data_IF_177513266460
#
_entry.id   IF_177513266460
#
_cell.length_a   1.000
_cell.length_b   1.000
_cell.length_c   1.000
_cell.angle_alpha   90.00
_cell.angle_beta   90.00
_cell.angle_gamma   90.00
#
_symmetry.space_group_name_H-M   'P 1'
#
loop_
_entity.id
_entity.type
_entity.pdbx_description
1 polymer ?
#
# COMPACT_ATOMS: atom_id res chain seq x y z
N UNK A 1 -17.40 -20.37 -13.10
CA UNK A 1 -16.53 -19.37 -13.01
C UNK A 1 -17.55 -18.88 -14.34
N UNK A 2 -17.99 -17.23 -14.08
CA UNK A 2 -18.73 -16.79 -15.38
C UNK A 2 -18.36 -17.37 -16.97
N UNK A 3 -18.83 -17.84 -17.72
CA UNK A 3 -18.25 -17.69 -19.19
C UNK A 3 -17.29 -16.62 -19.96
N UNK A 4 -18.19 -15.47 -19.57
CA UNK A 4 -18.22 -13.77 -20.24
C UNK A 4 -17.21 -13.08 -18.94
N UNK A 5 -16.53 -12.70 -19.71
CA UNK A 5 -16.22 -11.19 -19.37
C UNK A 5 -16.68 -9.73 -19.59
N UNK A 6 -17.16 -8.92 -18.84
CA UNK A 6 -17.41 -7.68 -19.41
C UNK A 6 -16.84 -7.40 -20.20
N UNK A 7 -17.08 -6.90 -21.51
CA UNK A 7 -16.68 -6.09 -22.68
C UNK A 7 -15.28 -4.94 -22.39
N UNK A 8 -16.11 -4.75 -21.16
CA UNK A 8 -14.83 -3.09 -21.38
C UNK A 8 -14.01 -3.43 -20.21
N UNK A 9 -13.25 -4.95 -20.15
CA UNK A 9 -12.52 -5.60 -19.62
C UNK A 9 -10.97 -5.59 -20.57
N UNK A 10 -11.58 -5.42 -22.06
CA UNK A 10 -10.58 -5.92 -23.00
C UNK A 10 -10.42 -4.68 -23.43
N UNK A 11 -11.39 -3.63 -23.25
CA UNK A 11 -10.64 -1.91 -23.85
C UNK A 11 -10.08 -1.49 -23.05
N UNK A 12 -9.89 -1.57 -21.51
CA UNK A 12 -9.03 -1.28 -20.34
C UNK A 12 -7.61 -1.99 -20.40
N UNK A 13 -7.59 -3.21 -21.05
CA UNK A 13 -6.20 -3.94 -20.26
C UNK A 13 -5.60 -2.92 -21.47
N UNK A 14 -4.19 -2.83 -21.46
CA UNK A 14 -3.17 -2.23 -22.55
C UNK A 14 -2.47 -3.35 -23.25
N UNK A 15 -2.37 -3.35 -24.03
CA UNK A 15 -1.81 -4.59 -25.34
C UNK A 15 -0.34 -5.05 -24.39
N UNK A 16 0.33 -4.23 -23.38
CA UNK A 16 1.68 -4.48 -22.88
C UNK A 16 1.38 -5.13 -22.06
N UNK A 17 0.03 -5.26 -21.19
CA UNK A 17 -0.55 -5.69 -20.18
C UNK A 17 -1.33 -7.04 -20.00
N UNK A 18 -1.43 -6.91 -21.39
CA UNK A 18 -2.05 -8.43 -21.79
C UNK A 18 -0.86 -9.17 -22.52
N UNK A 19 -0.18 -8.88 -23.43
CA UNK A 19 1.01 -9.90 -24.32
C UNK A 19 1.38 -11.04 -23.62
N UNK A 20 1.69 -10.90 -22.06
CA UNK A 20 2.16 -11.85 -21.36
C UNK A 20 1.27 -13.39 -21.61
N UNK A 21 -0.01 -12.81 -21.17
CA UNK A 21 -1.07 -13.74 -20.98
C UNK A 21 -1.73 -14.39 -22.14
N UNK A 22 -1.37 -13.68 -23.32
CA UNK A 22 -1.59 -13.96 -24.48
C UNK A 22 -0.73 -15.24 -25.31
N UNK A 23 0.31 -14.81 -24.84
CA UNK A 23 1.69 -15.40 -25.30
C UNK A 23 1.26 -17.04 -24.20
N UNK A 24 0.96 -16.85 -23.17
CA UNK A 24 1.53 -18.36 -21.85
C UNK A 24 0.13 -18.87 -22.39
N UNK A 25 -1.18 -17.96 -22.82
CA UNK A 25 -2.53 -18.92 -23.47
C UNK A 25 -2.33 -19.34 -25.13
N UNK A 26 -1.12 -19.51 -25.26
CA UNK A 26 -0.72 -19.36 -27.24
C UNK A 26 -2.08 -18.77 -28.09
N UNK A 27 -2.38 -17.74 -27.82
CA UNK A 27 -3.19 -17.04 -28.67
C UNK A 27 -4.77 -16.87 -28.49
N UNK A 28 -5.04 -17.72 -26.95
CA UNK A 28 -6.72 -17.81 -27.08
C UNK A 28 -6.25 -16.86 -26.22
N UNK A 29 -7.16 -16.28 -26.63
CA UNK A 29 -7.68 -14.69 -25.73
C UNK A 29 -9.11 -14.93 -24.24
N UNK A 30 -9.60 -16.16 -24.74
CA UNK A 30 -10.82 -16.08 -23.83
C UNK A 30 -10.07 -17.25 -22.49
N UNK A 31 -8.50 -17.93 -22.73
CA UNK A 31 -7.92 -18.24 -21.64
C UNK A 31 -7.36 -17.32 -21.40
N UNK A 32 -6.17 -16.49 -22.08
CA UNK A 32 -5.65 -15.27 -21.37
C UNK A 32 -6.49 -14.34 -20.40
N UNK A 33 -7.75 -14.04 -21.12
CA UNK A 33 -8.43 -13.59 -20.27
C UNK A 33 -8.70 -13.90 -18.62
N UNK A 34 -9.43 -15.46 -18.65
CA UNK A 34 -9.46 -16.25 -17.64
C UNK A 34 -8.40 -16.55 -16.44
N UNK A 35 -6.97 -16.38 -17.08
CA UNK A 35 -5.68 -16.01 -16.71
C UNK A 35 -5.42 -14.93 -15.98
N UNK A 36 -5.67 -13.63 -16.80
CA UNK A 36 -5.18 -12.40 -16.34
C UNK A 36 -6.27 -12.00 -14.59
N UNK A 37 -7.89 -12.51 -14.98
CA UNK A 37 -8.99 -12.61 -14.11
C UNK A 37 -7.97 -13.05 -12.33
N UNK A 38 -7.60 -14.13 -12.73
CA UNK A 38 -7.27 -15.20 -11.46
C UNK A 38 -6.22 -14.93 -11.16
N UNK A 39 -4.95 -13.78 -11.96
CA UNK A 39 -4.14 -13.11 -10.97
C UNK A 39 -4.96 -11.98 -10.55
N UNK A 40 -5.79 -11.43 -10.79
CA UNK A 40 -6.19 -10.59 -9.70
C UNK A 40 -6.98 -10.48 -9.13
N UNK A 41 -7.50 -11.80 -8.81
CA UNK A 41 -8.37 -12.32 -7.68
C UNK A 41 -7.19 -13.01 -6.51
N UNK A 42 -6.09 -13.37 -7.04
CA UNK A 42 -4.87 -13.31 -6.25
C UNK A 42 -4.49 -12.31 -5.46
N UNK A 43 -4.05 -11.47 -5.79
CA UNK A 43 -3.74 -10.52 -5.89
C UNK A 43 -4.41 -9.43 -4.82
N UNK A 44 -6.16 -9.55 -5.15
CA UNK A 44 -7.43 -8.90 -4.32
C UNK A 44 -7.15 -9.76 -3.00
N UNK A 45 -6.80 -11.13 -2.77
CA UNK A 45 -6.62 -12.02 -1.64
C UNK A 45 -5.64 -11.27 -0.48
N UNK A 46 -4.07 -10.48 -1.37
CA UNK A 46 -3.22 -10.17 -0.58
C UNK A 46 -3.60 -8.74 -0.07
N UNK A 47 -4.13 -7.87 -0.73
CA UNK A 47 -4.98 -7.03 -0.39
C UNK A 47 -4.64 -6.22 1.35
N UNK A 48 -5.36 -7.17 1.59
CA UNK A 48 -5.88 -6.62 3.76
C UNK A 48 -4.41 -7.04 4.12
N UNK A 49 -3.50 -8.25 4.11
CA UNK A 49 -2.17 -8.76 4.49
C UNK A 49 -1.32 -7.49 4.19
N UNK A 50 -1.21 -7.21 2.93
CA UNK A 50 -0.53 -5.81 2.99
C UNK A 50 -0.34 -4.63 3.16
N UNK A 51 -1.87 -4.37 3.44
CA UNK A 51 -2.38 -3.37 4.51
C UNK A 51 -1.58 -3.42 5.36
N UNK A 52 -2.19 -4.22 6.51
CA UNK A 52 -1.95 -4.63 7.56
C UNK A 52 0.09 -4.46 8.06
N UNK A 53 0.71 -5.02 6.80
CA UNK A 53 2.14 -5.23 6.64
C UNK A 53 2.81 -3.66 6.74
N UNK A 54 2.36 -2.68 5.95
CA UNK A 54 2.38 -1.49 5.53
C UNK A 54 2.45 -0.32 6.44
N UNK A 55 1.16 -0.42 7.56
CA UNK A 55 0.78 -0.30 8.65
C UNK A 55 1.75 -0.86 9.73
N UNK A 56 2.21 -1.96 9.49
CA UNK A 56 3.16 -2.16 11.02
C UNK A 56 4.21 -2.07 10.61
N UNK A 57 5.14 -1.57 9.75
CA UNK A 57 6.18 -1.69 9.05
C UNK A 57 6.52 0.08 9.25
N UNK A 58 5.61 0.48 8.87
CA UNK A 58 5.53 2.36 9.23
C UNK A 58 5.97 2.43 10.30
N UNK A 59 4.50 2.21 11.18
CA UNK A 59 4.67 2.11 12.62
C UNK A 59 6.15 1.55 13.20
N UNK A 60 6.82 0.64 13.08
CA UNK A 60 8.13 0.00 13.28
C UNK A 60 9.29 0.69 13.48
N UNK A 61 9.59 1.35 11.76
CA UNK A 61 10.21 2.31 11.59
C UNK A 61 10.18 3.83 11.92
N UNK A 62 8.48 4.31 12.63
CA UNK A 62 8.67 5.20 13.34
C UNK A 62 9.47 5.44 14.37
N UNK A 63 8.57 3.94 15.54
CA UNK A 63 9.24 3.74 16.54
C UNK A 63 10.83 4.02 16.55
N UNK A 64 11.36 3.57 15.50
CA UNK A 64 13.00 3.33 15.73
C UNK A 64 14.04 4.39 15.08
N UNK A 65 13.22 4.88 14.35
CA UNK A 65 13.63 6.50 13.88
C UNK A 65 13.22 7.62 15.18
N UNK A 66 12.56 7.54 15.99
CA UNK A 66 12.35 8.43 16.92
C UNK A 66 13.48 7.76 17.84
N UNK A 67 13.95 6.93 18.41
CA UNK A 67 14.74 6.11 19.45
C UNK A 67 16.11 6.62 18.73
N UNK A 68 16.66 6.46 17.29
CA UNK A 68 17.94 7.02 16.95
C UNK A 68 18.37 8.44 16.87
N UNK A 69 16.73 9.14 16.90
CA UNK A 69 17.18 10.72 17.18
C UNK A 69 16.52 11.18 17.71
N UNK A 70 16.35 10.57 18.86
CA UNK A 70 16.01 11.21 20.01
C UNK A 70 14.52 12.38 19.92
N UNK A 71 14.23 11.99 18.64
CA UNK A 71 12.67 12.76 18.68
C UNK A 71 11.54 12.69 17.58
N UNK A 72 10.35 13.14 17.78
CA UNK A 72 9.94 12.44 16.98
C UNK A 72 9.18 12.95 15.82
N UNK A 73 10.00 13.70 15.35
CA UNK A 73 10.01 15.19 14.32
C UNK A 73 11.20 14.67 13.48
N UNK A 74 11.79 13.20 13.65
CA UNK A 74 13.46 12.36 13.29
C UNK A 74 13.47 12.85 11.73
N UNK A 75 12.18 13.20 10.88
CA UNK A 75 12.45 13.45 9.45
C UNK A 75 13.03 14.93 9.36
N UNK A 76 12.97 16.02 10.27
CA UNK A 76 14.01 16.76 10.11
C UNK A 76 15.40 16.82 10.52
N UNK A 77 16.15 15.88 11.02
CA UNK A 77 17.36 15.67 11.22
C UNK A 77 18.01 14.49 10.44
N UNK A 78 17.15 13.76 9.67
CA UNK A 78 18.11 12.40 9.20
C UNK A 78 18.03 12.98 7.37
N UNK A 79 18.99 12.47 7.22
CA UNK A 79 19.88 12.75 5.51
C UNK A 79 18.80 12.17 4.30
N UNK A 80 17.55 13.27 4.03
CA UNK A 80 16.49 13.08 3.35
C UNK A 80 17.21 13.05 1.73
N UNK A 81 17.24 12.14 0.52
CA UNK A 81 17.00 12.52 -0.89
C UNK A 81 16.37 13.84 -1.28
N UNK A 82 16.69 14.07 -2.45
CA UNK A 82 15.88 15.40 -3.21
C UNK A 82 14.57 15.17 -3.12
N UNK A 83 14.55 14.10 -3.37
CA UNK A 83 12.86 13.51 -3.73
C UNK A 83 11.64 13.60 -2.46
N UNK A 84 12.63 12.82 -1.14
CA UNK A 84 12.10 12.38 0.13
C UNK A 84 11.41 13.66 0.61
N UNK A 85 12.77 15.05 0.46
CA UNK A 85 12.36 16.68 0.91
C UNK A 85 11.54 16.73 0.22
N UNK A 86 11.05 17.12 -0.75
CA UNK A 86 9.75 17.38 -1.90
C UNK A 86 8.44 16.44 -1.52
N UNK A 87 8.66 15.34 -1.49
CA UNK A 87 7.65 14.38 -0.34
C UNK A 87 6.93 14.77 0.75
N UNK A 88 7.96 15.17 1.86
CA UNK A 88 7.61 15.87 2.75
C UNK A 88 7.38 17.55 3.31
N UNK A 89 7.22 18.21 1.94
CA UNK A 89 7.04 19.54 1.99
C UNK A 89 5.92 19.62 1.68
N UNK A 90 5.36 18.54 0.17
CA UNK A 90 4.15 18.39 -0.17
C UNK A 90 3.12 17.79 1.09
N UNK A 91 3.50 17.12 2.34
CA UNK A 91 2.69 16.30 2.98
C UNK A 91 2.27 16.97 4.43
N UNK A 92 3.61 18.42 4.73
CA UNK A 92 3.22 19.23 5.25
C UNK A 92 2.00 20.37 5.17
N UNK A 93 1.83 20.97 3.76
CA UNK A 93 1.20 21.50 3.04
C UNK A 93 -0.18 20.94 3.27
N UNK A 94 -0.22 19.94 2.99
CA UNK A 94 -1.60 19.03 2.90
C UNK A 94 -1.88 18.76 4.58
N UNK A 95 -1.41 19.52 5.30
CA UNK A 95 -1.57 18.92 6.58
C UNK A 95 -1.82 20.05 7.36
N UNK A 96 -1.01 21.31 6.97
CA UNK A 96 -1.57 22.83 7.35
C UNK A 96 -3.08 23.29 6.79
N UNK A 97 -3.40 22.57 5.74
CA UNK A 97 -4.43 22.69 5.15
C UNK A 97 -5.74 22.57 5.75
N UNK A 98 -5.37 20.98 6.50
CA UNK A 98 -6.27 20.21 6.52
C UNK A 98 -6.57 20.10 8.32
N UNK A 99 -5.44 20.70 8.97
CA UNK A 99 -5.70 20.97 10.56
C UNK A 99 -6.39 22.18 11.04
N UNK A 100 -7.62 22.21 11.21
CA UNK A 100 -8.09 22.81 13.12
C UNK A 100 -7.83 21.75 14.20
N UNK A 101 -7.44 22.12 15.35
CA UNK A 101 -6.84 21.35 15.78
C UNK A 101 -6.93 20.18 16.58
N UNK A 102 -6.72 18.95 15.83
CA UNK A 102 -6.49 17.40 16.75
C UNK A 102 -5.42 17.06 17.34
N UNK A 103 -5.18 17.12 18.28
CA UNK A 103 -3.98 17.14 19.68
C UNK A 103 -4.37 15.62 20.19
N UNK A 104 -5.22 14.60 19.43
CA UNK A 104 -5.49 13.12 20.52
C UNK A 104 -4.03 11.93 20.24
N UNK A 105 -3.20 12.36 21.34
CA UNK A 105 -2.17 10.87 20.95
C UNK A 105 -2.62 9.83 20.48
N UNK A 106 -2.12 9.41 19.66
CA UNK A 106 -3.06 7.89 18.97
C UNK A 106 -1.89 6.48 19.85
N UNK A 107 -3.22 5.82 20.41
CA UNK A 107 -2.64 5.13 21.79
C UNK A 107 -1.49 4.18 20.63
N UNK A 108 -0.18 3.46 21.40
CA UNK A 108 0.51 2.74 21.14
C UNK A 108 0.01 1.26 20.97
N UNK A 109 -0.28 0.83 19.49
CA UNK A 109 -0.45 -0.41 19.04
C UNK A 109 0.21 -1.78 20.08
N UNK A 110 1.42 -1.30 20.55
CA UNK A 110 2.43 -2.56 21.51
C UNK A 110 1.49 -2.58 22.85
N UNK A 111 0.55 -1.25 23.26
CA UNK A 111 -0.62 -1.96 24.52
C UNK A 111 -1.49 -2.05 24.54
N UNK A 112 -1.97 -2.12 23.26
CA UNK A 112 -3.02 -3.13 22.55
C UNK A 112 -2.59 -4.33 22.72
N UNK A 113 -1.71 -5.10 22.40
CA UNK A 113 -1.21 -6.24 22.06
C UNK A 113 -1.08 -7.28 23.20
N UNK A 114 -0.18 -6.33 24.17
CA UNK A 114 0.15 -6.75 25.75
C UNK A 114 -1.40 -6.78 26.68
N UNK A 115 -2.32 -5.86 26.44
CA UNK A 115 -3.71 -5.89 27.08
C UNK A 115 -4.58 -6.98 26.31
N UNK A 116 -4.38 -7.53 24.99
CA UNK A 116 -5.24 -8.45 24.65
C UNK A 116 -4.53 -9.91 25.33
N UNK A 117 -4.62 -10.20 26.71
CA UNK A 117 -4.28 -11.47 27.36
C UNK A 117 -5.08 -12.38 26.34
N UNK A 118 -4.54 -13.26 25.12
CA UNK A 118 -4.76 -14.46 24.70
C UNK A 118 -3.86 -15.46 25.22
N UNK A 119 -4.12 -16.57 25.93
CA UNK A 119 -3.38 -17.76 26.03
C UNK A 119 -2.54 -18.21 24.74
#
# INVERSE_FOLDING_TARGET
>A
MPADFPDWVRVVLSEARFAPYLAAAGGDEAAALRLYWWNVRVSEAFYPSLHCLEVALRNALHDRLCELSGRSDWWTVIPLTADGRRILAAAQEKVTRRTGPDTRPIPSWRSCLSASGCP
#
